data_IF_952193366104
#
_entry.id   IF_952193366104
#
_cell.length_a   1.000
_cell.length_b   1.000
_cell.length_c   1.000
_cell.angle_alpha   90.00
_cell.angle_beta   90.00
_cell.angle_gamma   90.00
#
_symmetry.space_group_name_H-M   'P 1'
#
loop_
_entity.id
_entity.type
_entity.pdbx_description
1 polymer ?
#
# COMPACT_ATOMS: atom_id res chain seq x y z
N UNK A 1 30.58 -6.09 -4.73
CA UNK A 1 29.29 -5.45 -5.42
C UNK A 1 28.33 -5.66 -4.53
N UNK A 2 28.42 -4.80 -3.53
CA UNK A 2 27.43 -4.81 -2.24
C UNK A 2 26.55 -4.56 -2.34
N UNK A 3 25.63 -5.58 -1.95
CA UNK A 3 23.96 -5.18 -0.83
C UNK A 3 23.20 -3.96 -1.75
N UNK A 4 22.67 -4.01 -2.73
CA UNK A 4 21.02 -3.48 -2.24
C UNK A 4 20.88 -3.34 -1.27
N UNK A 5 20.22 -2.36 -0.63
CA UNK A 5 19.80 -2.38 0.60
C UNK A 5 18.28 -2.82 0.37
N UNK A 6 17.79 -3.96 0.88
CA UNK A 6 16.27 -3.65 0.82
C UNK A 6 15.62 -3.15 1.60
N UNK A 7 14.85 -2.03 1.47
CA UNK A 7 14.10 -1.21 1.90
C UNK A 7 13.23 -1.38 3.05
N UNK A 8 13.75 -2.68 4.15
CA UNK A 8 12.89 -3.27 4.92
C UNK A 8 12.08 -2.37 5.69
N UNK A 9 12.53 -1.20 5.63
CA UNK A 9 11.71 -0.20 6.39
C UNK A 9 10.74 0.73 5.53
N UNK A 10 9.67 0.03 4.80
CA UNK A 10 8.86 0.75 3.81
C UNK A 10 7.27 1.02 4.17
N UNK A 11 6.79 1.41 3.85
CA UNK A 11 5.20 1.37 3.67
C UNK A 11 4.92 1.46 2.16
N UNK A 12 3.58 1.18 1.82
CA UNK A 12 3.54 0.83 0.90
C UNK A 12 1.43 1.03 0.99
N UNK A 13 1.38 2.20 0.47
CA UNK A 13 -0.24 3.10 0.34
C UNK A 13 -0.79 2.49 -1.07
N UNK A 14 -1.75 1.82 -0.86
CA UNK A 14 -2.59 1.00 -2.05
C UNK A 14 -3.64 2.26 -2.46
N UNK A 15 -3.54 2.79 -3.74
CA UNK A 15 -4.43 3.72 -4.65
C UNK A 15 -5.35 3.07 -5.16
N UNK A 16 -6.80 3.67 -4.17
CA UNK A 16 -7.74 3.05 -4.63
C UNK A 16 -8.47 4.58 -5.60
N UNK A 17 -8.16 5.69 -5.61
CA UNK A 17 -8.48 6.73 -6.76
C UNK A 17 -8.97 7.80 -5.97
N UNK A 18 -8.23 7.77 -4.94
CA UNK A 18 -8.04 9.02 -3.68
C UNK A 18 -7.65 10.31 -4.38
N UNK A 19 -8.44 10.98 -4.11
CA UNK A 19 -8.04 12.29 -4.50
C UNK A 19 -6.69 13.06 -3.12
N UNK A 20 -6.48 12.15 -1.89
CA UNK A 20 -5.81 12.78 -1.33
C UNK A 20 -4.57 11.93 -0.96
N UNK A 21 -4.40 10.43 -2.12
CA UNK A 21 -3.22 9.46 -2.05
C UNK A 21 -1.68 9.94 -1.58
N UNK A 22 -1.82 10.77 -2.36
CA UNK A 22 -0.39 11.40 -2.65
C UNK A 22 -0.63 12.65 -1.14
N UNK A 23 -1.51 13.30 -0.94
CA UNK A 23 -1.47 13.66 0.85
C UNK A 23 -1.18 12.75 1.66
N UNK A 24 -1.74 11.76 2.07
CA UNK A 24 -1.40 10.55 2.56
C UNK A 24 0.16 10.27 2.23
N UNK A 25 0.90 9.92 1.45
CA UNK A 25 2.27 9.96 1.41
C UNK A 25 3.16 10.93 1.58
N UNK A 26 2.59 12.25 1.46
CA UNK A 26 3.78 13.22 2.40
C UNK A 26 3.50 13.60 3.37
N UNK A 27 2.79 12.73 4.12
CA UNK A 27 2.50 12.46 5.43
C UNK A 27 3.33 11.51 6.20
N UNK A 28 3.68 10.36 5.35
CA UNK A 28 4.05 9.85 6.29
C UNK A 28 5.89 9.81 5.73
N UNK A 29 6.25 10.56 4.83
CA UNK A 29 7.23 11.14 4.11
C UNK A 29 7.76 12.13 5.47
N UNK A 30 6.72 12.89 5.68
CA UNK A 30 7.12 13.75 7.03
C UNK A 30 7.53 12.90 7.85
N UNK A 31 7.26 12.19 8.61
CA UNK A 31 7.61 11.25 9.61
C UNK A 31 8.99 10.15 9.71
N UNK A 32 10.06 10.76 8.43
CA UNK A 32 10.69 10.28 7.78
C UNK A 32 10.88 8.80 7.83
N UNK A 33 9.48 7.84 7.19
CA UNK A 33 9.51 7.01 6.51
C UNK A 33 9.32 6.59 5.34
N UNK A 34 9.97 5.69 4.48
CA UNK A 34 9.73 5.62 2.99
C UNK A 34 8.79 5.05 2.42
N UNK A 35 8.04 5.33 1.48
CA UNK A 35 6.55 5.26 0.92
C UNK A 35 6.38 5.22 -0.26
N UNK A 36 5.91 3.84 -1.15
CA UNK A 36 5.55 3.75 -2.38
C UNK A 36 3.94 3.87 -2.41
N UNK A 37 3.28 4.66 -3.45
CA UNK A 37 2.09 4.42 -3.57
C UNK A 37 2.00 3.69 -5.26
N UNK A 38 0.93 2.62 -4.85
CA UNK A 38 0.99 1.17 -5.42
C UNK A 38 -0.43 1.33 -5.83
N UNK A 39 -0.96 0.66 -7.48
CA UNK A 39 -2.41 0.29 -7.17
C UNK A 39 -2.82 -0.48 -6.49
N UNK A 40 -3.93 -0.01 -6.44
CA UNK A 40 -4.95 -1.15 -5.39
C UNK A 40 -4.99 -2.71 -5.51
N UNK A 41 -4.48 -2.74 -7.18
CA UNK A 41 -4.92 -4.38 -7.81
C UNK A 41 -3.10 -5.17 -7.60
N UNK A 42 -2.41 -4.84 -6.87
CA UNK A 42 -0.75 -5.27 -6.74
C UNK A 42 -1.53 -6.70 -6.38
N UNK A 43 -0.20 -7.67 -7.31
CA UNK A 43 -0.47 -8.66 -6.80
C UNK A 43 0.03 -9.33 -5.21
N UNK A 44 -0.36 -9.72 -4.58
CA UNK A 44 0.27 -10.11 -2.89
C UNK A 44 1.58 -10.80 -3.37
N UNK A 45 2.03 -11.91 -4.18
CA UNK A 45 3.02 -12.50 -4.67
C UNK A 45 4.17 -11.11 -4.46
N UNK A 46 3.83 -9.95 -5.11
CA UNK A 46 4.72 -8.89 -5.29
C UNK A 46 5.23 -8.52 -3.95
N UNK A 47 3.88 -8.19 -2.96
CA UNK A 47 3.94 -7.73 -1.82
C UNK A 47 5.15 -8.54 -0.91
N UNK A 48 4.22 -9.99 -0.75
CA UNK A 48 5.26 -10.86 -0.20
C UNK A 48 6.97 -10.47 -0.39
N UNK A 49 7.55 -10.93 -1.88
CA UNK A 49 8.66 -10.46 -2.13
C UNK A 49 9.57 -9.17 -1.31
N UNK A 50 8.54 -8.09 -1.46
CA UNK A 50 8.96 -6.81 -1.12
C UNK A 50 9.30 -6.60 0.26
N UNK A 51 8.27 -7.12 0.80
CA UNK A 51 8.25 -7.40 2.18
C UNK A 51 7.89 -6.05 3.07
N UNK A 52 6.76 -5.56 3.08
CA UNK A 52 7.00 -4.14 3.59
C UNK A 52 6.30 -4.54 4.94
N UNK A 53 6.85 -3.22 5.43
CA UNK A 53 6.56 -2.99 7.63
C UNK A 53 5.19 -2.77 7.20
N UNK A 54 4.20 -2.44 6.46
CA UNK A 54 2.84 -2.09 6.89
C UNK A 54 2.35 -1.58 5.32
N UNK A 55 1.34 -1.77 5.36
CA UNK A 55 -0.15 -1.24 4.53
C UNK A 55 -1.13 0.25 4.40
N UNK A 56 -1.11 0.84 4.09
CA UNK A 56 -2.04 1.94 4.08
C UNK A 56 -3.10 1.84 2.85
N UNK A 57 -4.05 1.41 2.70
CA UNK A 57 -5.34 1.71 2.15
C UNK A 57 -5.87 2.90 1.79
N UNK A 58 -5.75 3.48 0.86
CA UNK A 58 -6.07 4.86 1.10
C UNK A 58 -7.87 4.81 0.06
N UNK A 59 -8.47 5.62 0.55
CA UNK A 59 -9.96 5.90 0.30
C UNK A 59 -9.87 6.27 -1.44
N UNK A 60 -11.64 5.61 -1.95
CA UNK A 60 -11.89 6.03 -3.34
C UNK A 60 -12.63 6.72 -3.31
N UNK A 61 -13.22 7.24 -4.76
CA UNK A 61 -14.53 7.81 -4.68
C UNK A 61 -15.66 7.02 -4.68
N UNK A 62 -15.42 5.26 -4.68
CA UNK A 62 -16.76 4.52 -4.82
C UNK A 62 -16.82 4.12 -4.01
N UNK A 63 -18.54 4.08 -3.88
CA UNK A 63 -18.81 2.63 -2.76
C UNK A 63 -18.21 1.74 -3.04
N UNK A 64 -17.77 0.99 -1.66
CA UNK A 64 -17.99 -0.90 -1.40
C UNK A 64 -18.78 -1.55 -2.00
N UNK A 65 -19.97 -1.36 -2.24
CA UNK A 65 -21.36 -2.17 -2.35
C UNK A 65 -21.14 -1.65 -3.74
N UNK A 66 -20.59 -0.98 -4.86
CA UNK A 66 -20.85 -1.17 -5.79
C UNK A 66 -20.30 -2.12 -6.63
N UNK A 67 -20.54 -3.00 -8.12
CA UNK A 67 -20.61 -3.95 -8.64
C UNK A 67 -18.80 -3.24 -9.19
N UNK A 68 -18.34 -2.29 -9.66
CA UNK A 68 -16.78 -2.31 -10.32
C UNK A 68 -16.39 -1.31 -9.42
N UNK A 69 -17.03 -1.77 -8.19
CA UNK A 69 -15.80 -0.86 -6.93
C UNK A 69 -14.26 -1.56 -7.13
N UNK A 70 -13.52 -1.07 -6.74
CA UNK A 70 -12.00 -1.70 -6.66
C UNK A 70 -12.07 -2.41 -5.59
N UNK A 71 -11.61 -3.75 -5.60
CA UNK A 71 -11.67 -4.78 -4.34
C UNK A 71 -10.11 -5.32 -4.36
N UNK A 72 -9.69 -4.99 -3.00
CA UNK A 72 -8.18 -5.95 -2.41
C UNK A 72 -8.35 -7.28 -2.57
N UNK A 73 -7.79 -8.07 -3.10
CA UNK A 73 -7.36 -9.18 -2.72
C UNK A 73 -7.21 -9.52 -1.76
N UNK A 74 -8.20 -10.85 -1.10
CA UNK A 74 -8.58 -10.71 0.31
C UNK A 74 -7.16 -11.76 1.31
N UNK A 75 -6.12 -12.36 0.32
CA UNK A 75 -4.69 -13.14 0.94
C UNK A 75 -3.89 -11.72 1.15
N UNK A 76 -4.16 -10.67 0.88
CA UNK A 76 -3.51 -9.07 1.75
C UNK A 76 -3.81 -9.21 2.72
N UNK A 77 -4.96 -9.05 3.48
CA UNK A 77 -5.09 -9.27 5.08
C UNK A 77 -4.63 -10.20 5.96
N UNK A 78 -4.69 -11.46 5.33
CA UNK A 78 -3.74 -12.61 5.86
C UNK A 78 -1.67 -12.51 5.40
N UNK A 79 -1.48 -11.56 5.16
CA UNK A 79 -0.10 -11.49 5.26
C UNK A 79 0.78 -11.14 6.73
N UNK A 80 -0.05 -10.78 7.85
CA UNK A 80 0.66 -10.65 8.91
C UNK A 80 0.96 -9.52 9.01
N UNK A 81 0.74 -8.47 8.33
CA UNK A 81 1.27 -7.06 8.28
C UNK A 81 -0.03 -6.00 8.96
N UNK A 82 1.01 -5.24 9.82
CA UNK A 82 -0.11 -3.96 9.73
C UNK A 82 -1.05 -3.48 8.66
N UNK A 83 -2.27 -3.79 8.75
CA UNK A 83 -3.21 -2.48 7.81
C UNK A 83 -4.12 -1.14 8.14
N UNK A 84 -3.86 -0.47 7.57
CA UNK A 84 -4.57 1.24 8.13
C UNK A 84 -5.49 1.32 6.74
#
# INVERSE_FOLDING_TARGET
MQSARRHLNTIFILDFGSQYTYVLAKQVRKLFVYCEVLPWNISVQCLKERAPLGIILSGGPHSVYENKAPHLDPEIYKLGIPIL
#
